data_IF_035321489931
#
_entry.id   IF_035321489931
#
_cell.length_a   1.000
_cell.length_b   1.000
_cell.length_c   1.000
_cell.angle_alpha   90.00
_cell.angle_beta   90.00
_cell.angle_gamma   90.00
#
_symmetry.space_group_name_H-M   'P 1'
#
loop_
_entity.id
_entity.type
_entity.pdbx_description
1 polymer ?
#
# COMPACT_ATOMS: atom_id res chain seq x y z
N UNK A 1 -13.57 -5.59 -13.47
CA UNK A 1 -13.91 -6.52 -12.27
C UNK A 1 -14.42 -6.32 -11.09
N UNK A 2 -15.13 -6.92 -10.31
CA UNK A 2 -15.54 -6.00 -9.30
C UNK A 2 -15.79 -7.49 -7.78
N UNK A 3 -14.50 -6.57 -6.74
CA UNK A 3 -14.33 -7.41 -5.63
C UNK A 3 -15.15 -6.59 -4.64
N UNK A 4 -15.65 -7.96 -3.28
CA UNK A 4 -15.93 -7.08 -2.18
C UNK A 4 -15.47 -6.31 -1.53
N UNK A 5 -15.76 -5.36 -0.58
CA UNK A 5 -14.74 -4.63 -0.27
C UNK A 5 -14.10 -5.53 1.17
N UNK A 6 -14.99 -6.16 1.64
CA UNK A 6 -14.02 -6.97 2.14
C UNK A 6 -12.87 -7.53 2.15
N UNK A 7 -12.87 -8.31 0.99
CA UNK A 7 -11.88 -9.16 0.29
C UNK A 7 -10.70 -8.09 -0.31
N UNK A 8 -10.84 -6.87 -0.76
CA UNK A 8 -10.32 -5.92 -0.86
C UNK A 8 -9.58 -5.40 -0.16
N UNK A 9 -10.11 -5.37 1.03
CA UNK A 9 -9.44 -4.80 2.47
C UNK A 9 -8.48 -6.14 2.87
N UNK A 10 -8.67 -7.44 2.90
CA UNK A 10 -7.88 -9.08 3.57
C UNK A 10 -6.81 -8.39 2.64
N UNK A 11 -7.06 -8.22 1.23
CA UNK A 11 -5.66 -8.48 -0.01
C UNK A 11 -4.38 -7.05 0.18
N UNK A 12 -4.95 -6.24 0.49
CA UNK A 12 -4.29 -4.42 0.34
C UNK A 12 -4.53 -4.21 1.46
N UNK A 13 -5.28 -4.21 2.30
CA UNK A 13 -5.41 -3.59 3.60
C UNK A 13 -6.83 -2.68 3.36
N UNK A 14 -6.82 -1.89 4.45
CA UNK A 14 -8.47 -0.64 4.53
C UNK A 14 -8.05 0.24 3.65
N UNK A 15 -8.92 0.73 2.79
CA UNK A 15 -9.29 1.99 1.40
C UNK A 15 -10.34 2.75 2.59
N UNK A 16 -10.63 3.77 1.49
CA UNK A 16 -11.33 4.83 2.50
C UNK A 16 -13.00 4.51 2.36
N UNK A 17 -12.86 5.13 3.74
CA UNK A 17 -14.53 4.87 4.41
C UNK A 17 -13.84 3.57 5.31
N UNK A 18 -13.49 2.73 5.23
CA UNK A 18 -12.66 1.73 6.22
C UNK A 18 -12.39 2.31 7.49
N UNK A 19 -12.71 1.62 8.38
CA UNK A 19 -12.12 1.64 9.97
C UNK A 19 -10.76 0.99 10.80
N UNK A 20 -10.03 1.65 11.18
CA UNK A 20 -9.01 -0.05 11.99
C UNK A 20 -9.17 0.46 13.36
N UNK A 21 -9.30 -0.33 14.56
CA UNK A 21 -9.19 -0.01 16.07
C UNK A 21 -8.08 0.54 16.57
N UNK A 22 -7.03 1.16 17.00
CA UNK A 22 -5.94 1.37 17.42
C UNK A 22 -6.07 0.48 18.85
N UNK A 23 -5.11 -0.62 18.68
CA UNK A 23 -4.87 -1.53 19.49
C UNK A 23 -6.40 -1.87 20.48
N UNK A 24 -6.45 -2.28 21.56
CA UNK A 24 -7.70 -2.28 22.27
C UNK A 24 -8.08 -0.77 23.14
N UNK A 25 -7.61 -0.19 22.09
CA UNK A 25 -8.50 1.73 23.05
C UNK A 25 -9.74 1.71 22.36
N UNK A 26 -10.29 2.65 22.82
CA UNK A 26 -11.67 2.80 21.97
C UNK A 26 -11.34 3.77 20.86
N UNK A 27 -10.34 4.11 20.21
CA UNK A 27 -9.61 5.00 19.09
C UNK A 27 -9.50 4.28 17.97
N UNK A 28 -10.38 5.29 16.77
CA UNK A 28 -10.55 4.20 15.18
C UNK A 28 -9.43 5.07 14.74
N UNK A 29 -9.24 4.71 13.41
CA UNK A 29 -8.63 5.78 12.36
C UNK A 29 -9.26 5.28 10.90
N UNK A 30 -9.21 6.00 10.07
CA UNK A 30 -9.97 5.79 8.63
C UNK A 30 -9.12 6.50 7.55
N UNK A 31 -8.61 5.55 6.42
CA UNK A 31 -8.01 6.42 5.70
C UNK A 31 -8.12 7.52 5.02
N UNK A 32 -8.12 8.86 4.66
CA UNK A 32 -8.59 9.89 4.32
C UNK A 32 -8.52 10.23 2.62
N UNK A 33 -7.59 9.40 2.02
CA UNK A 33 -7.05 9.18 0.71
C UNK A 33 -6.42 8.08 0.97
N UNK A 34 -6.71 7.18 0.02
CA UNK A 34 -5.91 5.72 -1.17
C UNK A 34 -5.08 6.64 -2.03
N UNK A 35 -3.58 6.19 -1.86
CA UNK A 35 -3.22 6.83 -3.37
C UNK A 35 -2.72 5.48 -4.20
N UNK A 36 -3.28 4.20 -4.27
CA UNK A 36 -3.58 3.36 -5.10
C UNK A 36 -4.53 3.77 -6.06
N UNK A 37 -3.97 2.82 -7.30
CA UNK A 37 -4.79 3.12 -8.43
C UNK A 37 -5.64 1.45 -8.56
N UNK A 38 -6.92 1.45 -8.25
CA UNK A 38 -8.01 -0.07 -8.09
C UNK A 38 -7.63 -0.87 -8.87
N UNK A 39 -7.37 -1.68 -8.58
CA UNK A 39 -6.57 -3.23 -9.67
C UNK A 39 -5.45 -3.71 -10.12
N UNK A 40 -4.48 -1.73 -9.51
CA UNK A 40 -2.87 -2.19 -9.91
C UNK A 40 -2.33 -1.82 -8.68
N UNK A 41 -2.67 -2.84 -7.47
CA UNK A 41 -1.96 -2.78 -6.10
C UNK A 41 -1.14 -3.66 -6.18
N UNK A 42 0.36 -3.27 -5.65
CA UNK A 42 1.46 -3.88 -5.76
C UNK A 42 1.62 -4.99 -4.60
N UNK A 43 2.09 -5.97 -5.06
CA UNK A 43 2.16 -7.20 -3.66
C UNK A 43 2.88 -8.06 -4.29
N UNK A 44 4.03 -8.68 -3.48
CA UNK A 44 5.40 -9.39 -3.47
C UNK A 44 4.58 -10.87 -3.20
N UNK A 45 5.46 -12.40 -3.70
CA UNK A 45 4.91 -13.29 -3.49
C UNK A 45 4.94 -14.12 -4.86
N UNK A 46 4.65 -15.54 -4.73
CA UNK A 46 4.49 -16.27 -6.27
C UNK A 46 3.61 -16.01 -7.02
N UNK A 47 3.50 -16.07 -8.15
CA UNK A 47 2.53 -15.42 -8.81
C UNK A 47 1.84 -14.31 -8.77
N UNK A 48 2.65 -12.95 -7.91
CA UNK A 48 2.11 -11.93 -7.43
C UNK A 48 2.22 -10.74 -8.81
N UNK A 49 2.35 -9.37 -8.35
CA UNK A 49 2.40 -7.96 -9.08
C UNK A 49 4.04 -8.08 -8.96
N UNK A 50 4.71 -8.23 -8.06
CA UNK A 50 6.13 -7.74 -7.73
C UNK A 50 6.87 -8.36 -8.69
N UNK A 51 7.42 -8.83 -9.86
CA UNK A 51 8.34 -9.57 -10.58
C UNK A 51 8.55 -8.65 -12.02
N UNK A 52 9.33 -9.67 -12.19
CA UNK A 52 10.76 -9.10 -13.79
C UNK A 52 9.31 -8.94 -14.80
N UNK A 53 9.46 -7.50 -15.15
CA UNK A 53 8.53 -7.08 -16.56
C UNK A 53 7.18 -6.90 -15.92
N UNK A 54 7.09 -6.83 -15.22
CA UNK A 54 5.35 -6.46 -14.20
C UNK A 54 5.58 -5.45 -13.18
N UNK A 55 5.15 -5.36 -12.17
CA UNK A 55 5.28 -4.51 -10.88
C UNK A 55 7.06 -4.04 -10.75
N UNK A 56 7.52 -5.04 -11.37
CA UNK A 56 9.03 -4.99 -11.53
C UNK A 56 9.96 -4.37 -12.64
N UNK A 57 10.33 -3.22 -13.00
CA UNK A 57 10.94 -2.35 -13.91
C UNK A 57 11.97 -3.22 -14.33
N UNK A 58 12.48 -2.92 -15.84
CA UNK A 58 14.42 -2.70 -16.15
C UNK A 58 14.66 -1.68 -15.87
N UNK A 59 14.45 -0.66 -15.47
CA UNK A 59 15.14 0.66 -15.06
C UNK A 59 16.27 0.38 -14.37
N UNK A 60 17.32 1.45 -14.61
CA UNK A 60 18.78 1.25 -14.17
C UNK A 60 18.36 1.81 -12.32
N UNK A 61 19.25 0.80 -11.26
CA UNK A 61 19.13 1.28 -9.84
C UNK A 61 18.47 2.54 -9.80
N UNK A 62 19.47 3.47 -10.30
CA UNK A 62 19.50 5.30 -10.06
C UNK A 62 17.96 5.49 -10.26
N UNK A 63 17.28 4.85 -10.59
CA UNK A 63 15.62 5.26 -11.03
C UNK A 63 15.06 4.38 -10.15
N UNK A 64 15.32 3.46 -9.33
CA UNK A 64 14.45 2.89 -8.40
C UNK A 64 14.03 3.27 -7.07
N UNK A 65 13.36 2.74 -6.18
CA UNK A 65 13.74 2.56 -4.80
C UNK A 65 14.72 1.63 -4.33
N UNK A 66 15.71 1.94 -3.29
CA UNK A 66 16.07 0.82 -2.14
C UNK A 66 15.28 -0.58 -1.82
N UNK A 67 14.42 0.19 -1.56
CA UNK A 67 12.77 -0.21 -0.44
C UNK A 67 11.72 0.05 -1.00
N UNK A 68 10.54 -0.32 -1.19
CA UNK A 68 9.27 -0.30 -0.97
C UNK A 68 8.46 -1.18 -0.07
N UNK A 69 8.02 -0.80 1.33
CA UNK A 69 6.88 -1.19 1.96
C UNK A 69 5.55 -0.69 1.35
N UNK A 70 5.15 -1.68 0.96
CA UNK A 70 3.82 -1.81 0.00
C UNK A 70 2.27 -1.69 0.53
N UNK A 71 1.35 -0.70 0.35
CA UNK A 71 -0.04 -0.73 0.53
C UNK A 71 0.27 -0.39 2.33
N UNK A 72 0.64 0.30 2.78
CA UNK A 72 0.82 1.00 3.87
C UNK A 72 -0.43 1.74 4.03
N UNK A 73 -0.59 1.62 5.96
CA UNK A 73 -1.64 2.80 6.22
C UNK A 73 -0.75 3.47 6.87
N UNK A 74 -0.40 4.65 6.69
CA UNK A 74 0.12 5.59 7.11
C UNK A 74 -0.86 6.34 8.08
N UNK A 75 -0.35 6.94 9.29
CA UNK A 75 -0.72 7.37 10.40
C UNK A 75 0.38 8.61 10.69
N UNK A 76 0.17 9.67 10.67
CA UNK A 76 0.83 10.65 11.10
C UNK A 76 0.59 11.97 11.36
N UNK A 77 0.96 12.88 11.76
CA UNK A 77 0.42 14.48 12.06
C UNK A 77 -0.56 14.69 11.18
N UNK A 78 0.08 14.82 10.03
CA UNK A 78 -0.23 15.34 8.72
C UNK A 78 -1.42 15.14 8.61
N UNK A 79 -1.92 13.90 8.46
CA UNK A 79 -2.60 13.17 7.73
C UNK A 79 -2.65 11.52 8.43
N UNK A 80 -3.90 10.59 7.86
CA UNK A 80 -3.99 9.37 7.50
C UNK A 80 -4.50 8.76 6.31
N UNK A 81 -3.55 8.19 5.73
CA UNK A 81 -3.66 7.64 4.38
C UNK A 81 -3.27 6.73 4.07
N UNK A 82 -3.58 5.46 2.75
CA UNK A 82 -2.87 4.46 2.75
C UNK A 82 -1.99 4.69 1.01
N UNK A 83 -1.03 4.31 1.12
CA UNK A 83 0.15 4.60 -0.02
C UNK A 83 1.04 3.03 0.24
N UNK A 84 2.10 3.41 -1.17
CA UNK A 84 3.11 2.94 -1.00
C UNK A 84 4.48 3.81 -0.47
N UNK A 85 5.12 3.26 0.26
CA UNK A 85 6.16 3.70 0.69
C UNK A 85 7.71 3.96 0.50
N UNK A 86 8.33 4.19 -1.07
CA UNK A 86 9.59 4.25 -1.06
C UNK A 86 10.79 4.90 -0.47
N UNK A 87 11.71 4.12 0.13
CA UNK A 87 12.96 4.78 0.71
C UNK A 87 14.12 4.46 -0.09
N UNK A 88 14.93 5.59 -0.22
CA UNK A 88 16.38 5.66 -0.97
C UNK A 88 17.55 6.11 -0.10
N UNK A 89 18.14 5.09 -0.07
CA UNK A 89 19.83 5.59 0.85
C UNK A 89 20.38 6.08 -0.31
N UNK A 90 21.15 7.10 0.33
CA UNK A 90 22.34 7.95 -0.82
C UNK A 90 23.51 7.11 -0.64
N UNK A 91 23.67 7.08 -1.69
CA UNK A 91 24.84 6.31 -2.40
C UNK A 91 25.94 7.45 -2.60
#
# INVERSE_FOLDING_TARGET
MKISRQAYAELYGPTVGDSVRLGDTNLWVSPEADYAVPGEEVTFGGGKVIRDGMGQSQAADRECMDLVITNALIVDYVEIVKADVGVSMAG
#
